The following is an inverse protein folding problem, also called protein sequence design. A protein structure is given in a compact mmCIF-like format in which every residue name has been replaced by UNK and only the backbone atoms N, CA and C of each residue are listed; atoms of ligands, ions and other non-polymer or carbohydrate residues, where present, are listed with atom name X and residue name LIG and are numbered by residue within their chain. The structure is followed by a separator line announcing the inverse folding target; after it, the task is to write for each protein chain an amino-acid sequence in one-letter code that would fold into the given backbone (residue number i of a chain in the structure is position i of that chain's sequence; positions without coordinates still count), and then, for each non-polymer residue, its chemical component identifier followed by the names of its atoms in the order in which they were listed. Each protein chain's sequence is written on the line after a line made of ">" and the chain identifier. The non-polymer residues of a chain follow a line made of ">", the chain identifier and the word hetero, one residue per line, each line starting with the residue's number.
data_IF_088593507165
#
_entry.id   IF_088593507165
#
_cell.length_a   1.000
_cell.length_b   1.000
_cell.length_c   1.000
_cell.angle_alpha   90.00
_cell.angle_beta   90.00
_cell.angle_gamma   90.00
#
_symmetry.space_group_name_H-M   'P 1'
#
loop_
_entity.id
_entity.type
_entity.pdbx_description
1 polymer ?
#
# COMPACT_ATOMS: atom_id res chain seq x y z
N UNK A 1 -26.96 -23.60 85.05
CA UNK A 1 -27.30 -23.00 84.40
C UNK A 1 -26.38 -22.30 82.64
N UNK A 2 -25.44 -22.75 82.11
CA UNK A 2 -24.51 -21.90 81.17
C UNK A 2 -25.07 -22.79 79.70
N UNK A 3 -25.51 -23.61 79.33
CA UNK A 3 -26.10 -24.28 78.50
C UNK A 3 -26.66 -23.54 77.21
N UNK A 4 -27.40 -22.48 77.09
CA UNK A 4 -28.02 -21.64 76.46
C UNK A 4 -27.18 -20.93 75.11
N UNK A 5 -26.00 -20.83 75.61
CA UNK A 5 -25.01 -20.15 74.50
C UNK A 5 -24.59 -21.15 73.42
N UNK A 6 -24.90 -22.26 72.98
CA UNK A 6 -24.26 -23.12 72.02
C UNK A 6 -25.17 -22.95 70.82
N UNK A 7 -25.93 -22.58 70.51
CA UNK A 7 -27.27 -22.40 69.23
C UNK A 7 -26.45 -21.73 68.35
N UNK A 8 -25.72 -20.60 68.39
CA UNK A 8 -25.20 -19.70 67.69
C UNK A 8 -23.98 -20.36 67.05
N UNK A 9 -23.11 -21.00 68.25
CA UNK A 9 -22.07 -21.99 67.99
C UNK A 9 -22.21 -22.64 66.85
N UNK A 10 -23.69 -23.61 67.04
CA UNK A 10 -23.94 -24.66 66.06
C UNK A 10 -23.91 -24.29 64.76
N UNK A 11 -24.85 -22.79 64.31
CA UNK A 11 -25.40 -22.04 63.11
C UNK A 11 -24.00 -21.52 62.96
N UNK A 12 -22.73 -21.35 62.80
CA UNK A 12 -22.00 -20.87 62.39
C UNK A 12 -21.11 -21.51 61.50
N UNK A 13 -21.23 -22.92 61.40
CA UNK A 13 -20.64 -23.68 60.40
C UNK A 13 -21.58 -23.87 59.27
N UNK A 14 -22.57 -23.51 59.89
CA UNK A 14 -23.86 -24.17 58.11
C UNK A 14 -23.37 -22.03 57.57
N UNK A 15 -23.33 -21.54 58.65
CA UNK A 15 -22.83 -19.99 57.64
C UNK A 15 -21.98 -20.06 56.92
N UNK A 16 -20.64 -20.32 57.93
CA UNK A 16 -19.31 -20.36 57.20
C UNK A 16 -19.42 -20.67 55.60
N UNK A 17 -19.54 -22.18 55.74
CA UNK A 17 -19.92 -23.06 54.52
C UNK A 17 -21.08 -22.22 53.49
N UNK A 18 -21.61 -21.71 53.83
CA UNK A 18 -22.92 -20.75 53.18
C UNK A 18 -22.15 -19.77 52.45
N UNK A 19 -21.62 -19.09 53.01
CA UNK A 19 -20.95 -17.76 52.40
C UNK A 19 -19.52 -18.18 51.76
N UNK A 20 -19.14 -19.32 51.92
CA UNK A 20 -17.98 -20.10 50.85
C UNK A 20 -18.46 -20.35 49.78
N UNK A 21 -20.09 -20.87 49.61
CA UNK A 21 -20.55 -21.56 48.50
C UNK A 21 -21.17 -20.35 47.60
N UNK A 22 -21.58 -19.06 48.47
CA UNK A 22 -21.54 -17.56 47.90
C UNK A 22 -20.87 -16.97 47.67
N UNK A 23 -19.61 -16.78 47.85
CA UNK A 23 -18.10 -16.53 47.77
C UNK A 23 -17.82 -17.05 46.02
N UNK A 24 -17.88 -18.14 45.65
CA UNK A 24 -17.16 -19.19 44.80
C UNK A 24 -18.32 -18.98 44.15
N UNK A 25 -19.93 -18.83 43.96
CA UNK A 25 -20.89 -18.54 43.03
C UNK A 25 -20.45 -17.17 42.37
N UNK A 26 -20.00 -16.52 43.68
CA UNK A 26 -19.78 -14.65 42.68
C UNK A 26 -18.40 -14.90 42.11
N UNK A 27 -17.14 -15.38 42.63
CA UNK A 27 -15.99 -15.53 41.75
C UNK A 27 -16.47 -16.22 40.17
N UNK A 28 -17.04 -17.16 40.60
CA UNK A 28 -17.46 -18.00 39.10
C UNK A 28 -18.20 -17.14 37.98
N UNK A 29 -19.31 -15.68 38.77
CA UNK A 29 -20.00 -15.62 38.31
C UNK A 29 -18.94 -14.16 37.45
N UNK A 30 -18.04 -13.59 38.05
CA UNK A 30 -16.89 -12.39 38.40
C UNK A 30 -16.55 -12.93 36.49
N UNK A 31 -15.50 -14.28 36.92
CA UNK A 31 -14.69 -15.21 36.11
C UNK A 31 -15.47 -15.15 34.60
N UNK A 32 -16.55 -15.55 34.50
CA UNK A 32 -16.90 -15.66 33.18
C UNK A 32 -17.15 -14.23 32.72
N UNK A 33 -17.86 -12.94 33.60
CA UNK A 33 -18.33 -11.80 32.67
C UNK A 33 -16.72 -11.20 32.81
N UNK A 34 -15.85 -10.87 33.49
CA UNK A 34 -14.51 -10.53 32.48
C UNK A 34 -13.28 -11.38 31.99
N UNK A 35 -13.58 -13.10 31.68
CA UNK A 35 -13.30 -13.42 30.88
C UNK A 35 -13.90 -13.30 29.40
N UNK A 36 -15.20 -13.01 29.21
CA UNK A 36 -15.55 -12.64 27.86
C UNK A 36 -15.53 -11.08 27.55
N UNK A 37 -15.55 -9.83 28.28
CA UNK A 37 -14.98 -8.96 28.13
C UNK A 37 -13.21 -9.00 27.95
N UNK A 38 -12.48 -9.86 28.45
CA UNK A 38 -11.38 -9.50 28.49
C UNK A 38 -10.65 -10.59 26.99
N UNK A 39 -11.22 -11.26 26.50
CA UNK A 39 -10.83 -12.03 25.60
C UNK A 39 -11.32 -11.30 23.81
N UNK A 40 -12.60 -10.39 24.51
CA UNK A 40 -13.01 -10.02 23.29
C UNK A 40 -12.18 -8.63 23.25
N UNK A 41 -11.76 -7.67 24.35
CA UNK A 41 -10.36 -6.80 24.59
C UNK A 41 -9.12 -7.14 23.62
N UNK A 42 -9.09 -8.51 24.06
CA UNK A 42 -8.00 -9.09 23.63
C UNK A 42 -7.39 -9.60 21.72
N UNK A 43 -8.69 -9.68 21.43
CA UNK A 43 -8.89 -9.73 19.97
C UNK A 43 -8.85 -8.58 19.00
N UNK A 44 -9.50 -7.61 19.73
CA UNK A 44 -9.59 -6.16 19.29
C UNK A 44 -8.50 -5.45 19.41
N UNK A 45 -7.85 -5.45 20.61
CA UNK A 45 -6.45 -4.57 20.89
C UNK A 45 -5.98 -4.42 19.47
N UNK A 46 -5.35 -5.35 18.61
CA UNK A 46 -4.54 -5.47 17.93
C UNK A 46 -4.95 -4.52 16.76
N UNK A 47 -6.38 -4.54 16.26
CA UNK A 47 -6.81 -3.42 15.39
C UNK A 47 -6.82 -1.95 15.82
N UNK A 48 -6.72 -1.34 17.32
CA UNK A 48 -6.30 -0.28 17.46
C UNK A 48 -4.93 -0.46 17.59
N UNK A 49 -3.60 -0.63 17.31
CA UNK A 49 -2.36 -0.96 17.51
C UNK A 49 -1.80 -0.46 18.91
N UNK A 50 -2.78 -1.51 19.82
CA UNK A 50 -2.76 -1.55 21.17
C UNK A 50 -2.02 -3.04 21.44
N UNK A 51 -0.96 -3.19 22.11
CA UNK A 51 0.23 -4.19 22.65
C UNK A 51 -0.10 -4.22 23.73
N UNK A 52 -1.21 -5.07 24.27
CA UNK A 52 -1.56 -5.63 25.72
C UNK A 52 -0.74 -6.97 25.72
N UNK A 53 -0.15 -6.93 27.43
CA UNK A 53 0.88 -7.96 27.33
C UNK A 53 0.00 -9.29 27.77
N UNK A 54 0.45 -10.57 27.08
CA UNK A 54 -0.33 -11.79 27.10
C UNK A 54 -0.56 -11.97 28.39
N UNK A 55 0.26 -12.19 29.49
CA UNK A 55 0.16 -12.42 30.61
C UNK A 55 -1.27 -11.68 31.76
N UNK A 56 -1.49 -10.04 30.97
CA UNK A 56 -2.37 -9.36 32.18
C UNK A 56 -3.73 -9.99 31.80
N UNK A 57 -4.49 -10.42 31.03
CA UNK A 57 -5.89 -11.06 30.79
C UNK A 57 -5.71 -12.52 31.89
N UNK A 58 -4.97 -13.51 31.89
CA UNK A 58 -5.85 -14.37 33.01
C UNK A 58 -5.37 -13.38 34.30
N UNK A 59 -4.71 -12.51 34.88
CA UNK A 59 -4.04 -12.05 36.29
C UNK A 59 -4.95 -11.19 36.10
N UNK A 60 -6.04 -10.72 35.84
CA UNK A 60 -7.16 -9.46 36.01
C UNK A 60 -8.44 -10.09 36.27
N UNK A 61 -8.40 -11.65 35.66
CA UNK A 61 -9.50 -12.18 35.58
C UNK A 61 -9.64 -13.11 36.84
N UNK A 62 -8.76 -13.53 36.92
CA UNK A 62 -8.39 -14.25 38.20
C UNK A 62 -8.58 -13.27 39.58
N UNK A 63 -7.68 -12.16 39.14
CA UNK A 63 -7.84 -11.04 40.49
C UNK A 63 -8.99 -10.49 40.88
N UNK A 64 -9.89 -9.96 39.71
CA UNK A 64 -11.40 -9.55 39.97
C UNK A 64 -12.26 -10.82 40.60
N UNK A 65 -12.14 -11.77 40.53
CA UNK A 65 -12.94 -13.04 40.91
C UNK A 65 -11.98 -13.48 42.64
N UNK A 66 -11.19 -13.09 42.71
CA UNK A 66 -10.55 -13.25 44.16
C UNK A 66 -11.25 -11.60 45.24
N UNK A 67 -11.21 -10.47 44.27
CA UNK A 67 -11.63 -9.88 45.20
C UNK A 67 -13.64 -9.72 45.50
N UNK A 68 -14.10 -10.50 44.34
CA UNK A 68 -15.68 -11.16 44.61
C UNK A 68 -15.49 -11.94 45.74
N UNK A 69 -14.78 -12.68 46.13
CA UNK A 69 -14.76 -13.67 46.91
C UNK A 69 -14.02 -12.83 47.67
N UNK A 70 -13.54 -11.98 48.04
CA UNK A 70 -13.17 -11.70 49.42
C UNK A 70 -14.18 -10.71 49.88
N UNK A 71 -14.82 -9.72 49.33
CA UNK A 71 -16.14 -9.15 49.61
C UNK A 71 -16.89 -9.99 49.84
N UNK A 72 -17.42 -10.46 49.70
CA UNK A 72 -18.33 -11.79 49.65
C UNK A 72 -18.26 -12.26 51.37
N UNK A 73 -17.31 -12.97 51.32
CA UNK A 73 -16.65 -13.21 52.90
C UNK A 73 -16.67 -12.25 53.38
N UNK A 74 -16.51 -11.03 53.09
CA UNK A 74 -15.66 -9.67 54.36
C UNK A 74 -17.51 -8.97 55.07
N UNK A 75 -18.42 -9.30 53.53
CA UNK A 75 -20.08 -9.08 54.31
C UNK A 75 -20.20 -9.39 55.53
N UNK A 76 -20.57 -8.81 56.52
CA UNK A 76 -20.75 -8.49 57.67
C UNK A 76 -22.32 -9.53 57.76
N UNK A 77 -22.36 -10.48 57.83
CA UNK A 77 -23.39 -11.43 57.99
C UNK A 77 -24.49 -11.87 59.60
N UNK A 78 -25.61 -10.91 59.47
CA UNK A 78 -26.43 -11.89 60.45
C UNK A 78 -26.88 -12.70 60.61
N UNK A 79 -26.70 -13.52 61.95
CA UNK A 79 -27.80 -15.08 61.94
C UNK A 79 -28.38 -15.45 61.28
N UNK A 80 -29.68 -14.42 61.61
CA UNK A 80 -31.22 -13.89 61.06
C UNK A 80 -31.04 -14.86 59.75
N UNK A 81 -30.41 -14.71 58.99
CA UNK A 81 -30.65 -14.88 57.58
C UNK A 81 -30.44 -15.98 57.05
N UNK A 82 -28.93 -16.97 57.59
CA UNK A 82 -28.92 -18.40 57.85
C UNK A 82 -30.46 -19.12 58.54
N UNK A 83 -30.88 -18.56 59.52
CA UNK A 83 -31.98 -19.37 60.48
C UNK A 83 -32.69 -18.90 59.79
N UNK A 84 -33.30 -18.03 59.01
CA UNK A 84 -34.59 -18.57 57.93
C UNK A 84 -34.33 -19.31 56.68
N UNK A 85 -33.40 -19.10 56.28
CA UNK A 85 -32.80 -19.94 54.90
C UNK A 85 -33.12 -21.42 55.51
N UNK A 86 -32.31 -22.12 56.84
CA UNK A 86 -32.32 -23.26 57.37
C UNK A 86 -33.76 -23.55 57.79
N UNK A 87 -34.47 -23.03 58.24
CA UNK A 87 -36.57 -23.14 58.48
C UNK A 87 -36.80 -23.25 56.85
N UNK A 88 -36.49 -22.96 55.94
CA UNK A 88 -37.38 -23.16 54.79
C UNK A 88 -36.83 -24.58 54.26
N UNK A 89 -35.37 -24.93 54.37
CA UNK A 89 -34.89 -25.53 53.88
C UNK A 89 -34.90 -26.77 54.46
N UNK A 90 -34.87 -27.19 55.43
CA UNK A 90 -35.29 -28.57 56.73
C UNK A 90 -37.10 -28.67 56.96
N UNK A 91 -37.81 -26.93 56.13
CA UNK A 91 -39.14 -26.91 56.90
C UNK A 91 -39.00 -26.63 57.72
N UNK A 92 -38.75 -26.67 58.93
CA UNK A 92 -38.40 -26.26 60.67
C UNK A 92 -39.76 -25.38 61.07
N UNK A 93 -41.17 -24.39 60.34
CA UNK A 93 -41.85 -23.52 60.40
C UNK A 93 -41.30 -22.64 61.25
N UNK A 94 -40.32 -22.07 61.37
CA UNK A 94 -39.53 -20.56 61.67
C UNK A 94 -38.70 -20.95 63.19
N UNK A 95 -38.81 -21.94 63.44
CA UNK A 95 -38.18 -22.82 64.76
C UNK A 95 -37.16 -22.29 65.03
N UNK A 96 -35.98 -22.09 64.11
CA UNK A 96 -34.49 -21.56 64.63
C UNK A 96 -34.85 -19.86 64.56
N UNK A 97 -35.69 -19.29 63.77
CA UNK A 97 -35.17 -17.52 64.08
C UNK A 97 -36.49 -17.23 65.20
N UNK A 98 -37.11 -18.07 65.59
CA UNK A 98 -37.64 -17.27 67.07
C UNK A 98 -36.82 -18.17 68.21
N UNK A 99 -35.95 -18.99 68.09
CA UNK A 99 -35.10 -19.91 69.22
C UNK A 99 -33.80 -18.87 69.29
N UNK A 100 -33.06 -17.99 67.59
CA UNK A 100 -32.50 -16.85 67.70
C UNK A 100 -33.31 -15.73 68.33
N UNK A 101 -33.82 -15.23 68.58
CA UNK A 101 -34.84 -14.01 68.97
C UNK A 101 -34.88 -14.26 70.53
N UNK A 102 -35.21 -15.90 71.15
CA UNK A 102 -35.47 -15.70 72.56
C UNK A 102 -34.64 -15.87 73.06
N UNK A 103 -32.75 -16.29 72.63
CA UNK A 103 -32.09 -16.53 73.09
C UNK A 103 -31.63 -14.50 73.21
N UNK A 104 -32.16 -13.30 72.83
CA UNK A 104 -32.13 -12.28 73.15
C UNK A 104 -32.36 -11.56 74.27
N UNK A 105 -34.05 -12.57 74.82
CA UNK A 105 -34.04 -12.03 76.15
C UNK A 105 -33.60 -12.87 77.34
N UNK A 106 -33.65 -11.69 78.06
CA UNK A 106 -32.64 -12.14 79.90
C UNK A 106 -33.29 -12.86 80.16
N UNK A 107 -34.66 -13.54 80.49
CA UNK A 107 -35.41 -13.90 81.30
C UNK A 107 -36.22 -15.13 80.58
N UNK A 108 -36.22 -16.28 79.51
CA UNK A 108 -37.16 -16.87 78.65
C UNK A 108 -37.96 -17.69 79.46
N UNK A 109 -39.27 -17.45 78.94
CA UNK A 109 -40.10 -18.01 79.74
C UNK A 109 -40.19 -20.02 79.91
N UNK A 110 -40.24 -20.63 80.64
CA UNK A 110 -39.72 -21.81 80.29
C UNK A 110 -40.51 -22.87 79.51
N UNK A 111 -41.28 -22.19 78.90
CA UNK A 111 -42.25 -22.80 77.02
C UNK A 111 -41.02 -22.03 75.77
N UNK A 112 -40.07 -21.13 76.33
CA UNK A 112 -39.47 -20.32 75.40
C UNK A 112 -38.07 -21.36 75.23
N UNK A 113 -37.34 -21.59 76.53
CA UNK A 113 -36.63 -22.89 76.99
C UNK A 113 -36.55 -23.88 75.68
N UNK A 114 -38.09 -24.38 76.43
CA UNK A 114 -37.84 -25.80 75.81
C UNK A 114 -37.94 -25.42 74.28
N UNK A 115 -38.42 -24.78 73.52
CA UNK A 115 -38.18 -24.65 72.11
C UNK A 115 -36.58 -23.74 71.27
N UNK A 116 -36.09 -23.22 72.58
CA UNK A 116 -34.74 -23.62 72.10
C UNK A 116 -34.23 -24.46 72.31
N UNK A 117 -34.37 -25.74 73.21
CA UNK A 117 -34.34 -26.86 73.16
C UNK A 117 -34.57 -27.78 72.01
N UNK A 118 -35.80 -27.63 71.43
CA UNK A 118 -36.02 -28.67 70.20
C UNK A 118 -35.73 -28.05 69.33
N UNK A 119 -35.43 -26.43 69.05
CA UNK A 119 -34.47 -25.88 67.43
C UNK A 119 -33.36 -26.86 68.03
N UNK A 120 -32.41 -27.07 68.99
CA UNK A 120 -31.06 -27.38 69.11
C UNK A 120 -31.24 -29.10 68.92
N UNK A 121 -31.89 -29.73 69.09
CA UNK A 121 -32.06 -31.00 69.18
C UNK A 121 -32.32 -31.48 67.67
N UNK A 122 -33.29 -30.63 67.15
CA UNK A 122 -33.12 -30.54 65.44
C UNK A 122 -31.95 -30.17 64.71
N UNK A 123 -31.15 -28.94 64.93
CA UNK A 123 -30.17 -28.92 64.23
C UNK A 123 -29.01 -29.60 64.23
N UNK A 124 -29.02 -30.29 65.80
CA UNK A 124 -28.01 -31.28 66.00
C UNK A 124 -27.94 -32.69 65.35
N UNK A 125 -28.91 -33.22 64.67
CA UNK A 125 -29.59 -33.88 63.69
C UNK A 125 -29.36 -33.71 62.35
N UNK A 126 -29.11 -32.87 61.78
CA UNK A 126 -28.99 -32.42 60.50
C UNK A 126 -27.32 -32.17 60.55
N UNK A 127 -27.15 -33.15 59.35
CA UNK A 127 -25.35 -33.12 58.57
C UNK A 127 -25.16 -31.91 57.65
N UNK A 128 -24.51 -31.09 57.54
CA UNK A 128 -23.70 -30.23 57.18
C UNK A 128 -23.51 -30.63 55.95
N UNK A 129 -22.89 -31.78 55.65
CA UNK A 129 -22.49 -32.12 54.17
C UNK A 129 -23.78 -32.39 53.38
N UNK A 130 -24.71 -33.35 54.24
CA UNK A 130 -25.72 -33.56 52.94
C UNK A 130 -26.41 -32.47 52.53
N UNK A 131 -26.77 -31.22 53.60
CA UNK A 131 -27.40 -29.95 53.00
C UNK A 131 -26.89 -28.98 52.28
N UNK A 132 -25.83 -29.20 52.37
CA UNK A 132 -24.69 -27.65 51.59
C UNK A 132 -23.58 -28.43 50.67
N UNK A 133 -24.10 -29.67 50.22
CA UNK A 133 -23.07 -30.28 49.30
C UNK A 133 -22.07 -29.55 48.74
N UNK A 134 -20.67 -29.08 48.52
CA UNK A 134 -19.78 -28.60 47.69
C UNK A 134 -19.96 -29.09 46.04
N UNK A 135 -21.03 -28.30 45.58
CA UNK A 135 -21.37 -27.83 44.04
C UNK A 135 -19.94 -27.27 43.68
N UNK A 136 -19.41 -27.41 42.79
CA UNK A 136 -19.16 -26.51 41.54
C UNK A 136 -20.45 -26.26 40.86
N UNK A 137 -20.22 -24.67 41.02
CA UNK A 137 -21.19 -24.09 39.87
C UNK A 137 -20.68 -24.35 38.28
N UNK A 138 -22.04 -24.44 37.26
CA UNK A 138 -21.48 -24.60 36.24
C UNK A 138 -20.77 -23.75 35.61
N UNK A 139 -21.06 -22.10 35.93
CA UNK A 139 -20.65 -21.52 35.36
C UNK A 139 -18.52 -21.34 35.46
N UNK A 140 -17.88 -22.07 37.02
CA UNK A 140 -16.81 -22.30 36.60
C UNK A 140 -16.14 -22.41 35.66
N UNK A 141 -16.50 -23.63 35.35
CA UNK A 141 -15.97 -24.39 34.41
C UNK A 141 -15.97 -23.85 32.99
N UNK A 142 -17.20 -22.94 32.61
CA UNK A 142 -16.84 -21.84 31.29
C UNK A 142 -16.06 -21.06 31.43
N UNK A 143 -16.51 -20.12 32.57
CA UNK A 143 -15.21 -19.14 32.71
C UNK A 143 -13.97 -19.22 32.67
N UNK A 144 -13.84 -20.95 33.14
CA UNK A 144 -11.74 -21.54 32.84
C UNK A 144 -11.55 -21.50 31.06
N UNK A 145 -12.75 -22.02 31.05
CA UNK A 145 -12.76 -22.62 29.32
C UNK A 145 -12.89 -21.36 28.69
N UNK A 146 -13.67 -20.25 28.68
CA UNK A 146 -13.45 -18.97 28.18
C UNK A 146 -11.85 -18.26 28.47
N UNK A 147 -11.56 -18.06 29.57
CA UNK A 147 -10.56 -17.32 29.51
C UNK A 147 -9.24 -18.40 29.05
N UNK A 148 -8.92 -19.41 29.43
CA UNK A 148 -8.02 -19.77 28.64
C UNK A 148 -7.97 -20.33 26.76
N UNK A 149 -9.62 -20.03 26.29
CA UNK A 149 -9.48 -19.56 25.25
C UNK A 149 -8.88 -18.19 24.30
N UNK A 150 -9.36 -17.55 25.09
CA UNK A 150 -8.93 -16.68 24.59
C UNK A 150 -7.51 -15.83 25.39
N UNK A 151 -6.45 -16.56 26.27
CA UNK A 151 -5.25 -16.52 26.35
C UNK A 151 -4.61 -16.95 24.61
N UNK A 152 -5.00 -18.10 24.58
CA UNK A 152 -4.60 -19.28 23.79
C UNK A 152 -4.91 -18.19 22.44
N UNK A 153 -6.16 -17.27 22.13
CA UNK A 153 -6.21 -16.58 21.11
C UNK A 153 -5.01 -15.45 20.90
N UNK A 154 -4.70 -15.25 22.48
CA UNK A 154 -3.85 -13.32 22.72
C UNK A 154 -2.73 -14.42 22.08
N UNK A 155 -2.19 -15.52 22.45
CA UNK A 155 -0.87 -16.01 21.90
C UNK A 155 -0.63 -16.55 19.99
N UNK A 156 -1.52 -17.08 19.29
CA UNK A 156 -1.82 -17.36 18.74
C UNK A 156 -2.30 -16.43 17.58
N UNK A 157 -3.11 -15.28 17.56
CA UNK A 157 -3.54 -14.40 16.58
C UNK A 157 -2.63 -13.50 16.21
N UNK A 158 -1.69 -12.80 17.37
CA UNK A 158 -0.79 -11.76 16.58
C UNK A 158 0.14 -12.70 15.37
N UNK A 159 0.48 -14.28 15.22
CA UNK A 159 1.57 -14.83 14.29
C UNK A 159 0.49 -14.99 12.78
N UNK A 160 -0.77 -15.19 12.49
CA UNK A 160 -1.96 -15.27 12.28
C UNK A 160 -1.94 -14.11 11.01
N UNK A 161 -2.22 -13.01 11.73
CA UNK A 161 -2.64 -11.76 11.30
C UNK A 161 -1.57 -11.33 10.17
N UNK A 162 -2.16 -10.83 8.90
CA UNK A 162 -0.90 -9.86 7.96
C UNK A 162 -0.56 -8.72 9.16
N UNK A 163 0.30 -8.02 9.25
CA UNK A 163 0.48 -7.17 9.80
C UNK A 163 0.69 -6.10 9.01
N UNK A 164 -0.42 -5.02 9.04
CA UNK A 164 -0.85 -4.31 8.19
C UNK A 164 -0.14 -3.13 8.16
N UNK A 165 1.46 -3.34 8.55
CA UNK A 165 2.61 -2.74 9.06
C UNK A 165 3.57 -2.93 8.47
N UNK A 166 3.63 -3.74 7.10
CA UNK A 166 4.66 -4.01 6.09
C UNK A 166 3.96 -3.21 4.73
N UNK A 167 4.11 -2.04 5.36
CA UNK A 167 4.29 -1.63 3.96
C UNK A 167 5.06 -1.58 3.57
N UNK A 168 5.55 -2.17 2.73
CA UNK A 168 6.81 -2.47 2.13
C UNK A 168 8.10 -1.18 2.00
N UNK A 169 9.12 -2.03 3.41
CA UNK A 169 10.20 -0.74 3.12
C UNK A 169 10.59 -0.23 1.93
N UNK A 170 10.65 1.45 2.00
CA UNK A 170 10.78 1.87 0.02
C UNK A 170 11.95 1.56 -0.34
N UNK A 171 13.13 0.96 0.33
CA UNK A 171 14.24 -0.27 0.11
C UNK A 171 13.52 -1.63 -0.59
N UNK A 172 12.74 -2.23 -0.30
CA UNK A 172 12.13 -3.20 -0.75
C UNK A 172 11.05 -2.89 -2.29
N UNK A 173 10.93 -1.82 -2.04
CA UNK A 173 9.99 -1.43 -3.68
C UNK A 173 11.53 -1.06 -4.27
N UNK A 174 12.19 -0.18 -4.09
CA UNK A 174 12.98 0.00 -4.79
C UNK A 174 14.17 -1.03 -5.48
N UNK A 175 14.18 -2.35 -4.36
CA UNK A 175 14.88 -3.53 -4.96
C UNK A 175 13.99 -4.52 -6.47
N UNK A 176 12.47 -4.13 -5.89
CA UNK A 176 11.77 -5.06 -7.18
C UNK A 176 11.79 -4.24 -8.49
N UNK A 177 11.67 -2.23 -8.04
CA UNK A 177 11.69 -1.97 -9.46
C UNK A 177 13.20 -2.14 -9.95
N UNK A 178 14.33 -1.76 -9.86
CA UNK A 178 15.50 -2.08 -10.29
C UNK A 178 15.79 -3.69 -10.51
N UNK A 179 14.92 -5.18 -10.37
CA UNK A 179 14.90 -6.13 -10.84
C UNK A 179 14.25 -6.05 -12.09
N UNK A 180 12.82 -5.50 -12.03
CA UNK A 180 12.73 -5.03 -13.37
C UNK A 180 13.02 -4.19 -14.68
N UNK A 181 13.63 -3.44 -14.10
CA UNK A 181 14.58 -2.16 -14.68
C UNK A 181 16.10 -3.36 -15.65
N UNK A 182 16.31 -4.22 -14.60
CA UNK A 182 17.31 -5.19 -15.15
C UNK A 182 16.99 -6.14 -15.85
N UNK A 183 15.66 -6.50 -16.18
CA UNK A 183 14.64 -7.76 -17.09
C UNK A 183 15.03 -6.88 -18.55
N UNK A 184 14.41 -5.40 -18.20
CA UNK A 184 13.77 -4.59 -19.49
C UNK A 184 15.70 -4.33 -20.22
N UNK A 185 16.58 -3.92 -19.58
CA UNK A 185 17.91 -3.42 -19.54
C UNK A 185 18.77 -4.74 -20.95
N UNK A 186 18.92 -5.77 -20.53
CA UNK A 186 19.09 -7.05 -21.20
C UNK A 186 18.62 -7.16 -22.74
N UNK A 187 16.86 -7.00 -22.81
CA UNK A 187 17.08 -6.77 -23.79
C UNK A 187 16.94 -5.79 -24.79
N UNK A 188 17.64 -4.83 -24.44
CA UNK A 188 18.06 -3.24 -25.15
C UNK A 188 19.98 -3.78 -25.48
N UNK A 189 20.45 -4.42 -23.97
CA UNK A 189 21.63 -5.03 -24.47
C UNK A 189 22.14 -6.00 -25.74
N UNK A 190 20.98 -6.44 -25.66
CA UNK A 190 20.89 -7.85 -27.37
C UNK A 190 20.84 -7.36 -28.44
N UNK A 191 19.50 -6.10 -28.40
CA UNK A 191 20.14 -5.20 -29.81
C UNK A 191 21.03 -3.97 -29.92
N UNK A 192 21.92 -3.61 -28.49
CA UNK A 192 22.89 -2.59 -28.84
C UNK A 192 24.01 -3.64 -29.18
N UNK A 193 23.97 -4.88 -29.12
CA UNK A 193 25.00 -5.86 -29.84
C UNK A 193 24.81 -6.16 -31.11
N UNK A 194 23.55 -6.07 -31.92
CA UNK A 194 23.32 -5.86 -33.35
C UNK A 194 23.33 -4.71 -34.06
N UNK A 195 24.07 -3.41 -33.14
CA UNK A 195 23.84 -2.49 -33.74
C UNK A 195 25.68 -2.18 -33.58
N UNK A 196 26.26 -2.79 -32.89
CA UNK A 196 27.82 -2.86 -33.18
C UNK A 196 28.00 -1.22 -32.47
N UNK A 197 27.27 -0.25 -31.55
CA UNK A 197 27.41 0.91 -31.58
C UNK A 197 28.35 0.64 -29.85
N UNK A 198 29.74 0.95 -29.76
CA UNK A 198 30.47 0.98 -28.99
C UNK A 198 30.08 2.04 -27.60
N UNK A 199 29.50 2.94 -27.69
CA UNK A 199 29.27 4.03 -26.96
C UNK A 199 27.72 3.31 -25.61
N UNK A 200 26.90 2.77 -26.71
CA UNK A 200 25.57 2.34 -26.71
C UNK A 200 25.86 1.37 -25.83
N UNK A 201 26.26 0.37 -25.86
CA UNK A 201 27.00 -0.51 -24.91
C UNK A 201 27.70 -0.43 -23.56
N UNK A 202 28.37 0.66 -23.60
CA UNK A 202 29.06 1.33 -22.22
C UNK A 202 28.05 1.99 -21.69
N UNK A 203 27.14 2.55 -22.03
CA UNK A 203 26.19 3.36 -21.21
C UNK A 203 25.24 2.13 -20.70
N UNK A 204 24.81 1.29 -21.16
CA UNK A 204 24.18 -0.02 -21.12
C UNK A 204 24.94 -0.81 -19.55
N UNK A 205 25.68 -1.01 -19.69
CA UNK A 205 26.79 -1.83 -19.08
C UNK A 205 26.82 -0.47 -17.61
N UNK A 206 26.61 0.48 -17.81
CA UNK A 206 27.07 1.44 -16.50
C UNK A 206 25.70 1.60 -15.59
N UNK A 207 24.23 1.03 -16.39
CA UNK A 207 23.09 1.65 -15.90
C UNK A 207 23.10 -0.04 -15.61
N UNK A 208 23.21 -1.25 -16.12
CA UNK A 208 23.39 -2.93 -15.18
C UNK A 208 24.01 -2.39 -13.68
N UNK A 209 25.25 -1.76 -14.03
CA UNK A 209 26.14 -1.62 -12.75
C UNK A 209 25.26 -1.09 -11.81
N UNK A 210 24.89 0.25 -12.04
CA UNK A 210 24.33 0.92 -10.97
C UNK A 210 22.86 0.20 -10.53
N UNK A 211 22.22 -0.52 -11.02
CA UNK A 211 21.10 -1.37 -10.77
C UNK A 211 21.28 -2.46 -9.77
N UNK A 212 22.49 -2.99 -10.32
CA UNK A 212 22.97 -4.18 -8.98
C UNK A 212 23.70 -3.90 -7.81
N UNK A 213 23.84 -1.98 -8.18
CA UNK A 213 24.43 -1.77 -6.80
C UNK A 213 23.22 -1.46 -5.91
N UNK A 214 22.32 -0.93 -6.41
CA UNK A 214 21.00 -0.39 -5.62
C UNK A 214 20.30 -1.75 -5.27
N UNK A 215 20.51 -3.21 -5.94
CA UNK A 215 20.19 -4.68 -5.41
C UNK A 215 20.85 -5.26 -4.38
N UNK A 216 21.90 -4.87 -4.41
CA UNK A 216 22.96 -5.45 -3.52
C UNK A 216 23.68 -4.17 -2.19
N UNK A 217 23.09 -2.89 -2.06
CA UNK A 217 22.93 -2.10 -0.94
C UNK A 217 21.77 -1.18 -0.98
N UNK A 218 20.97 -1.46 0.43
CA UNK A 218 19.99 -0.90 0.69
C UNK A 218 20.38 0.78 0.49
N UNK A 219 20.97 1.35 -0.35
CA UNK A 219 20.90 2.87 -0.55
C UNK A 219 19.68 3.50 0.36
N UNK A 220 20.58 5.19 0.93
CA UNK A 220 19.00 5.78 1.23
C UNK A 220 18.34 6.35 0.10
N UNK A 221 16.96 6.57 0.11
CA UNK A 221 16.27 6.85 -0.66
C UNK A 221 16.79 8.14 -1.17
N UNK A 222 17.41 9.29 -1.00
CA UNK A 222 18.00 10.63 -1.77
C UNK A 222 19.04 9.64 -2.72
N UNK A 223 20.01 8.87 -2.15
CA UNK A 223 20.99 8.51 -3.27
C UNK A 223 20.92 7.54 -4.71
N UNK A 224 19.70 6.70 -4.12
CA UNK A 224 18.66 5.74 -4.86
C UNK A 224 18.11 6.91 -5.98
N UNK A 225 17.74 8.02 -5.92
CA UNK A 225 16.97 9.04 -6.43
C UNK A 225 17.91 9.48 -7.43
N UNK A 226 19.17 9.32 -6.96
CA UNK A 226 20.05 10.49 -7.26
C UNK A 226 20.22 9.84 -8.66
N UNK A 227 20.82 8.33 -8.30
CA UNK A 227 21.46 7.12 -9.39
C UNK A 227 20.24 7.03 -10.28
N UNK A 228 19.01 7.16 -10.13
CA UNK A 228 18.31 6.97 -11.10
C UNK A 228 17.73 8.03 -11.82
N UNK A 229 18.00 9.39 -11.63
CA UNK A 229 18.17 10.51 -12.53
C UNK A 229 19.19 10.46 -13.25
N UNK A 230 20.64 10.21 -12.78
CA UNK A 230 21.32 10.16 -13.83
C UNK A 230 21.27 8.87 -14.99
N UNK A 231 20.75 7.61 -14.37
CA UNK A 231 20.63 6.37 -15.65
C UNK A 231 19.54 7.48 -16.96
N UNK A 232 18.29 8.36 -16.36
CA UNK A 232 17.57 9.09 -17.38
C UNK A 232 17.98 10.21 -18.33
N UNK A 233 18.88 10.71 -17.43
CA UNK A 233 19.67 11.72 -17.80
C UNK A 233 20.63 11.23 -18.80
N UNK A 234 21.19 10.10 -19.07
CA UNK A 234 22.23 9.43 -19.67
C UNK A 234 20.99 8.53 -20.89
N UNK A 235 20.00 7.36 -20.33
CA UNK A 235 18.66 7.72 -21.76
C UNK A 235 18.72 8.50 -22.31
N UNK A 236 17.98 9.90 -22.40
CA UNK A 236 17.82 10.92 -22.78
C UNK A 236 18.70 11.56 -23.62
N UNK A 237 20.30 11.37 -23.05
CA UNK A 237 21.31 11.90 -24.44
C UNK A 237 21.68 11.09 -24.99
N UNK A 238 21.64 9.59 -25.17
CA UNK A 238 21.39 8.27 -26.16
C UNK A 238 20.07 8.73 -26.72
N UNK A 239 18.77 8.76 -26.34
CA UNK A 239 17.79 8.82 -27.35
C UNK A 239 18.08 10.27 -28.35
N UNK A 240 18.58 11.36 -27.78
CA UNK A 240 18.48 12.87 -28.51
C UNK A 240 19.91 11.99 -29.65
N UNK A 241 21.30 11.26 -29.32
CA UNK A 241 21.56 10.84 -30.04
C UNK A 241 21.22 9.90 -31.78
N UNK A 242 20.42 8.75 -31.18
CA UNK A 242 20.01 8.23 -31.75
C UNK A 242 18.70 8.34 -32.68
N UNK A 243 17.74 9.28 -32.13
CA UNK A 243 17.06 9.86 -32.87
C UNK A 243 17.45 10.88 -34.00
N UNK A 244 17.72 10.62 -35.26
CA UNK A 244 17.89 11.20 -36.67
C UNK A 244 16.54 11.65 -37.26
N UNK A 245 15.75 12.48 -37.22
CA UNK A 245 14.52 12.66 -37.77
C UNK A 245 14.39 12.69 -39.15
N UNK A 246 15.49 13.86 -39.18
CA UNK A 246 16.16 13.76 -40.86
C UNK A 246 16.11 12.67 -41.51
N UNK A 247 17.23 11.13 -41.17
CA UNK A 247 17.17 10.46 -41.79
C UNK A 247 15.96 9.85 -42.05
N UNK A 248 14.88 9.51 -41.36
CA UNK A 248 13.77 8.80 -41.45
C UNK A 248 12.66 9.74 -42.24
N UNK A 249 13.05 10.66 -42.63
CA UNK A 249 12.50 11.89 -43.31
C UNK A 249 12.97 11.92 -44.83
N UNK A 250 14.07 11.50 -44.62
CA UNK A 250 15.01 11.29 -46.26
C UNK A 250 13.95 9.89 -47.20
N UNK A 251 14.54 8.42 -46.04
CA UNK A 251 13.92 7.64 -46.45
C UNK A 251 12.45 7.72 -46.88
N UNK A 252 11.62 8.56 -46.06
CA UNK A 252 10.26 8.48 -46.88
C UNK A 252 10.10 9.23 -47.96
N UNK A 253 10.60 10.48 -48.59
CA UNK A 253 10.98 10.77 -49.63
C UNK A 253 11.47 10.12 -50.44
N UNK A 254 12.47 9.25 -50.12
CA UNK A 254 12.52 8.38 -51.47
C UNK A 254 11.72 7.15 -51.56
N UNK A 255 11.35 6.84 -50.61
CA UNK A 255 9.87 5.33 -50.54
C UNK A 255 8.56 6.31 -51.13
N UNK A 256 8.72 7.79 -51.33
CA UNK A 256 7.14 8.55 -52.51
C UNK A 256 7.93 8.33 -53.46
N UNK A 257 8.57 8.87 -53.90
CA UNK A 257 9.57 8.83 -55.00
C UNK A 257 9.60 7.07 -55.71
N UNK A 258 9.66 6.34 -55.14
CA UNK A 258 9.76 4.88 -55.52
C UNK A 258 8.36 4.31 -55.27
N UNK A 259 7.01 5.06 -54.94
CA UNK A 259 6.19 4.32 -54.80
C UNK A 259 5.29 4.84 -56.09
N UNK A 260 6.04 6.10 -57.11
CA UNK A 260 6.06 6.41 -58.20
C UNK A 260 5.61 5.48 -59.46
N UNK A 261 6.42 4.34 -59.38
CA UNK A 261 5.66 2.78 -60.15
C UNK A 261 5.74 1.48 -60.00
N UNK A 262 4.88 0.45 -60.70
CA UNK A 262 4.21 -0.11 -60.37
C UNK A 262 5.00 -1.39 -59.43
N UNK A 263 6.15 -1.66 -59.94
CA UNK A 263 7.54 -2.38 -59.54
C UNK A 263 8.47 -1.96 -58.45
N UNK A 264 8.35 -0.50 -58.13
CA UNK A 264 8.59 -0.23 -56.83
C UNK A 264 7.78 -0.15 -55.84
N UNK A 265 6.63 -0.07 -55.99
CA UNK A 265 5.47 0.38 -55.34
C UNK A 265 5.56 -0.22 -53.68
N UNK A 266 5.44 -1.25 -53.67
CA UNK A 266 5.73 -1.71 -52.40
C UNK A 266 6.97 -1.52 -51.66
N UNK A 267 8.03 -1.34 -52.17
CA UNK A 267 9.23 -0.80 -51.48
C UNK A 267 8.77 0.43 -51.14
N UNK A 268 8.65 1.56 -51.61
CA UNK A 268 7.99 3.17 -51.80
C UNK A 268 7.15 3.14 -50.61
N UNK A 269 6.16 2.07 -50.56
CA UNK A 269 5.54 2.07 -49.78
C UNK A 269 6.16 1.75 -48.08
N UNK A 270 6.76 0.55 -48.12
CA UNK A 270 7.25 0.75 -47.10
C UNK A 270 7.94 1.69 -46.40
N UNK A 271 9.03 2.12 -46.97
CA UNK A 271 9.81 3.46 -46.95
C UNK A 271 9.17 4.34 -46.13
N UNK A 272 8.23 5.23 -46.98
CA UNK A 272 7.13 6.07 -46.74
C UNK A 272 6.33 5.62 -45.32
N UNK A 273 5.87 4.54 -45.20
CA UNK A 273 5.12 3.88 -43.76
C UNK A 273 6.15 3.97 -42.61
N UNK A 274 7.77 4.16 -42.92
CA UNK A 274 8.50 3.66 -41.92
C UNK A 274 8.65 2.28 -41.24
N UNK A 275 8.23 1.39 -42.23
CA UNK A 275 8.17 0.34 -42.22
C UNK A 275 9.93 -0.52 -42.86
N UNK A 276 11.29 0.32 -42.15
CA UNK A 276 12.18 -0.23 -42.44
C UNK A 276 12.68 -1.48 -42.36
N UNK A 277 12.35 -2.23 -41.66
CA UNK A 277 12.99 -3.70 -41.77
C UNK A 277 12.07 -4.23 -42.90
N UNK A 278 11.19 -4.29 -43.04
CA UNK A 278 10.24 -4.71 -44.48
C UNK A 278 10.98 -4.22 -45.64
N UNK A 279 11.10 -2.61 -45.76
CA UNK A 279 11.75 -2.34 -46.61
C UNK A 279 12.81 -2.68 -46.96
N UNK A 280 14.06 -2.83 -46.40
CA UNK A 280 15.13 -3.25 -46.54
C UNK A 280 15.14 -4.60 -46.78
N UNK A 281 14.69 -5.62 -46.65
CA UNK A 281 14.38 -6.94 -46.89
C UNK A 281 13.57 -6.99 -48.21
N UNK A 282 12.75 -5.76 -48.52
CA UNK A 282 12.27 -5.77 -49.64
C UNK A 282 13.66 -5.40 -51.04
N UNK A 283 14.20 -4.36 -50.32
CA UNK A 283 15.37 -3.32 -51.16
C UNK A 283 16.58 -4.60 -51.90
N UNK A 284 16.81 -5.10 -50.73
CA UNK A 284 17.59 -6.44 -51.08
C UNK A 284 16.99 -7.57 -51.57
N UNK A 285 16.06 -7.84 -51.79
CA UNK A 285 15.48 -8.83 -52.83
C UNK A 285 15.27 -7.85 -54.11
N UNK A 286 14.65 -6.49 -54.43
CA UNK A 286 14.60 -5.87 -55.58
C UNK A 286 15.98 -6.01 -56.67
N UNK A 287 16.37 -7.14 -57.50
CA UNK A 287 17.41 -7.00 -58.15
C UNK A 287 16.46 -6.84 -59.83
N UNK A 288 17.04 -5.51 -60.16
CA UNK A 288 16.89 -5.11 -61.76
C UNK A 288 15.15 -4.74 -62.11
N UNK A 289 14.37 -3.94 -61.30
CA UNK A 289 13.23 -3.34 -61.79
C UNK A 289 13.13 -3.79 -63.51
N UNK A 290 11.92 -4.01 -63.99
CA UNK A 290 11.69 -4.01 -65.66
C UNK A 290 10.82 -1.98 -65.84
N UNK A 291 11.55 -1.50 -65.25
CA UNK A 291 10.52 -0.35 -65.59
C UNK A 291 10.71 0.23 -66.75
N UNK A 292 9.44 0.94 -67.42
CA UNK A 292 9.64 1.63 -68.71
C UNK A 292 10.79 2.85 -68.59
N UNK A 293 11.04 3.30 -69.59
CA UNK A 293 11.80 4.25 -69.88
C UNK A 293 11.61 5.52 -69.56
N UNK A 294 10.10 5.66 -69.50
CA UNK A 294 9.52 7.04 -69.12
C UNK A 294 9.29 6.86 -67.17
N UNK A 295 9.22 5.45 -66.71
CA UNK A 295 9.14 5.29 -65.37
C UNK A 295 10.34 5.54 -64.79
N UNK A 296 11.78 5.16 -65.31
CA UNK A 296 12.99 5.41 -64.98
C UNK A 296 13.55 6.69 -64.86
N UNK A 297 13.07 7.14 -66.31
CA UNK A 297 13.22 8.83 -65.77
C UNK A 297 12.47 9.75 -65.03
N UNK A 298 11.19 9.10 -64.60
CA UNK A 298 10.62 9.61 -63.65
C UNK A 298 11.33 9.66 -61.77
N UNK A 299 11.61 8.33 -61.48
CA UNK A 299 11.84 8.18 -60.17
C UNK A 299 13.29 8.34 -60.62
N UNK A 300 13.95 8.27 -61.64
CA UNK A 300 15.63 9.08 -61.22
C UNK A 300 15.85 10.41 -61.37
N UNK A 301 14.64 11.56 -61.85
CA UNK A 301 14.37 13.08 -61.49
C UNK A 301 13.94 13.04 -59.92
N UNK A 302 13.17 12.27 -59.46
CA UNK A 302 12.79 12.94 -58.13
C UNK A 302 14.17 12.40 -57.35
N UNK A 303 14.57 10.92 -57.08
CA UNK A 303 15.45 10.48 -56.39
C UNK A 303 17.29 11.44 -56.48
N UNK A 304 17.18 12.25 -57.74
CA UNK A 304 18.29 13.02 -57.55
C UNK A 304 18.06 14.71 -57.16
N UNK A 305 16.19 14.72 -57.22
CA UNK A 305 16.15 15.69 -56.50
C UNK A 305 16.15 15.75 -54.67
N UNK A 306 15.64 14.50 -54.49
CA UNK A 306 15.61 14.07 -53.26
C UNK A 306 17.10 14.68 -52.33
N UNK A 307 17.93 13.30 -53.51
CA UNK A 307 19.53 13.33 -53.17
C UNK A 307 20.05 14.96 -52.69
N UNK A 308 19.32 16.25 -54.01
CA UNK A 308 20.30 17.84 -53.99
C UNK A 308 19.46 18.20 -52.62
N UNK A 309 18.38 18.06 -52.46
CA UNK A 309 17.58 18.52 -51.55
C UNK A 309 18.29 18.12 -49.72
N UNK A 310 19.01 17.08 -49.73
CA UNK A 310 19.54 16.64 -48.35
C UNK A 310 21.33 16.86 -48.55
N UNK A 311 21.50 17.37 -49.62
CA UNK A 311 22.72 17.46 -50.00
C UNK A 311 23.20 19.01 -49.41
N UNK A 312 21.97 19.90 -50.02
CA UNK A 312 22.40 21.30 -49.30
C UNK A 312 21.47 21.55 -47.86
N UNK A 313 20.91 20.40 -47.31
CA UNK A 313 21.11 20.37 -45.63
C UNK A 313 22.56 19.80 -45.11
N UNK A 314 22.74 20.63 -44.04
CA UNK A 314 24.52 20.38 -43.42
C UNK A 314 23.63 19.73 -42.80
N UNK A 315 23.53 18.39 -42.48
CA UNK A 315 22.80 17.22 -41.62
C UNK A 315 24.23 16.08 -41.64
N UNK A 316 23.76 15.27 -40.09
CA UNK A 316 24.56 14.52 -39.63
C UNK A 316 24.96 13.84 -40.50
N UNK A 317 26.31 12.60 -40.25
CA UNK A 317 26.54 11.66 -41.13
C UNK A 317 25.90 10.71 -41.64
N UNK A 318 24.71 10.10 -41.11
CA UNK A 318 23.37 8.88 -41.36
C UNK A 318 23.05 9.56 -42.57
N UNK A 319 22.83 11.18 -42.74
CA UNK A 319 21.74 11.41 -44.00
C UNK A 319 23.13 11.50 -45.42
N UNK A 320 24.57 11.53 -44.76
CA UNK A 320 24.76 11.14 -46.50
C UNK A 320 25.19 9.89 -47.67
N UNK A 321 25.23 9.10 -46.35
CA UNK A 321 25.23 7.45 -46.75
C UNK A 321 23.91 7.00 -48.17
N UNK A 322 22.77 7.55 -47.23
CA UNK A 322 21.28 7.47 -47.84
C UNK A 322 21.03 8.23 -49.17
N UNK A 323 21.62 9.64 -49.15
CA UNK A 323 21.95 10.61 -50.34
C UNK A 323 22.89 10.04 -51.57
N UNK A 324 23.83 9.45 -50.84
CA UNK A 324 24.90 8.69 -52.05
C UNK A 324 23.95 7.48 -52.62
N UNK A 325 23.31 6.55 -51.72
CA UNK A 325 22.62 5.29 -52.21
C UNK A 325 21.44 6.08 -53.10
N UNK A 326 20.40 6.94 -52.98
CA UNK A 326 19.86 7.16 -53.36
C UNK A 326 20.58 7.88 -55.06
N UNK A 327 21.27 8.60 -54.90
CA UNK A 327 22.27 9.32 -56.06
C UNK A 327 22.11 7.88 -56.75
N UNK A 328 22.96 6.86 -56.41
CA UNK A 328 23.62 5.93 -57.00
C UNK A 328 22.86 5.03 -57.52
N UNK A 329 21.12 4.84 -57.26
CA UNK A 329 20.08 3.83 -57.65
C UNK A 329 19.71 5.29 -58.92
N UNK A 330 19.31 6.23 -58.55
CA UNK A 330 18.85 6.89 -59.82
C UNK A 330 19.98 7.16 -61.42
N UNK A 331 21.54 7.12 -60.89
CA UNK A 331 22.13 6.54 -62.05
C UNK A 331 21.89 5.46 -62.53
N UNK A 332 21.85 4.60 -61.65
CA UNK A 332 21.77 3.07 -62.71
C UNK A 332 20.38 2.74 -63.04
N UNK A 333 19.17 3.68 -62.83
CA UNK A 333 18.41 3.56 -63.77
C UNK A 333 18.10 4.63 -64.82
N UNK A 334 18.91 5.46 -64.88
CA UNK A 334 19.25 6.47 -65.80
C UNK A 334 19.87 5.58 -67.12
N UNK A 335 21.11 5.11 -66.55
CA UNK A 335 22.11 4.23 -67.20
C UNK A 335 21.80 2.95 -67.84
N UNK A 336 20.24 1.94 -67.03
CA UNK A 336 20.58 1.16 -67.25
C UNK A 336 21.21 0.04 -66.57
N UNK A 337 22.31 0.28 -65.52
CA UNK A 337 23.71 -0.69 -65.13
C UNK A 337 22.36 -0.61 -64.00
N UNK A 338 22.03 -2.25 -63.99
CA UNK A 338 21.32 -3.25 -62.93
C UNK A 338 22.63 -3.05 -61.76
N UNK A 339 23.94 -3.38 -61.90
CA UNK A 339 24.49 -3.84 -61.19
C UNK A 339 25.05 -2.32 -60.17
N UNK A 340 25.00 -1.31 -60.65
CA UNK A 340 25.15 0.21 -59.31
C UNK A 340 23.80 -0.11 -58.84
N UNK A 341 22.14 -0.13 -59.67
CA UNK A 341 21.18 -0.07 -58.60
C UNK A 341 20.97 -0.91 -57.85
N UNK A 342 22.09 -2.37 -58.16
CA UNK A 342 21.89 -3.22 -56.88
C UNK A 342 22.43 -3.02 -55.69
N UNK A 343 23.61 -2.54 -56.39
CA UNK A 343 25.04 -2.08 -55.12
C UNK A 343 23.92 -0.84 -54.48
N UNK A 344 23.54 -0.19 -54.67
CA UNK A 344 23.01 1.09 -54.27
C UNK A 344 21.62 0.48 -53.56
N UNK A 345 20.64 -0.43 -54.13
CA UNK A 345 19.63 -0.95 -53.27
C UNK A 345 20.07 -1.50 -52.00
N UNK A 346 20.91 -2.15 -51.81
CA UNK A 346 21.88 -3.13 -50.85
C UNK A 346 22.25 -2.06 -49.86
N UNK A 347 23.01 -0.75 -50.24
CA UNK A 347 23.49 0.34 -49.47
C UNK A 347 22.49 0.71 -48.55
N UNK A 348 21.41 0.95 -49.33
CA UNK A 348 20.25 1.76 -48.89
C UNK A 348 19.36 0.60 -47.80
N UNK A 349 19.07 -0.55 -47.99
CA UNK A 349 19.06 -1.87 -47.46
C UNK A 349 19.58 -1.93 -45.97
N UNK A 350 21.28 -2.09 -45.98
CA UNK A 350 22.08 -1.71 -44.65
C UNK A 350 21.69 -0.59 -44.09
N UNK A 351 21.41 1.01 -44.87
CA UNK A 351 20.83 1.63 -44.20
C UNK A 351 19.82 1.99 -43.24
N UNK A 352 18.22 1.13 -44.12
CA UNK A 352 17.31 1.52 -43.33
C UNK A 352 17.26 0.26 -42.17
N UNK A 353 17.72 -0.70 -42.59
CA UNK A 353 18.01 -1.58 -41.43
C UNK A 353 18.57 -1.25 -40.22
N UNK A 354 19.67 -0.06 -40.42
CA UNK A 354 20.60 0.69 -39.23
C UNK A 354 19.57 1.80 -38.78
N UNK A 355 18.70 1.77 -39.51
CA UNK A 355 17.80 3.26 -39.08
C UNK A 355 16.73 2.21 -38.43
N UNK A 356 16.45 1.30 -38.85
CA UNK A 356 15.12 0.47 -38.18
C UNK A 356 15.69 0.23 -36.48
N UNK A 357 16.82 -0.49 -36.33
CA UNK A 357 17.57 -1.06 -35.28
C UNK A 357 17.98 0.47 -34.25
N UNK A 358 18.54 1.78 -34.77
CA UNK A 358 18.24 2.83 -33.61
C UNK A 358 16.65 3.17 -33.54
N UNK A 359 15.85 3.02 -34.52
CA UNK A 359 14.18 3.81 -34.24
C UNK A 359 13.48 2.58 -33.40
N UNK A 360 13.86 0.99 -33.08
CA UNK A 360 13.47 0.21 -32.35
C UNK A 360 14.01 0.35 -30.88
N UNK A 361 15.41 0.67 -31.27
CA UNK A 361 16.01 0.92 -29.79
C UNK A 361 16.02 3.06 -29.37
N UNK A 362 15.60 3.26 -29.63
CA UNK A 362 14.89 4.93 -29.60
C UNK A 362 13.09 3.90 -28.74
N UNK A 363 12.34 3.73 -29.26
CA UNK A 363 11.12 3.07 -28.83
C UNK A 363 11.58 2.27 -27.59
N UNK A 364 12.27 1.40 -27.11
CA UNK A 364 12.92 0.77 -26.49
C UNK A 364 13.22 1.77 -24.86
N UNK A 365 14.38 3.03 -25.57
CA UNK A 365 14.75 3.53 -24.35
C UNK A 365 13.55 4.48 -23.91
N UNK A 366 12.88 4.92 -24.67
CA UNK A 366 11.41 5.36 -24.19
C UNK A 366 10.39 5.02 -23.39
N UNK A 367 10.22 3.77 -23.85
CA UNK A 367 9.76 2.56 -22.67
C UNK A 367 10.28 2.66 -21.77
N UNK A 368 11.49 2.35 -21.08
CA UNK A 368 12.36 2.62 -20.18
C UNK A 368 12.53 3.46 -19.46
N UNK A 369 12.26 4.92 -19.83
CA UNK A 369 12.22 6.98 -19.44
C UNK A 369 10.57 6.52 -18.87
N UNK A 370 9.58 5.83 -19.60
CA UNK A 370 8.41 6.01 -18.73
C UNK A 370 8.34 4.98 -17.81
N UNK A 371 9.15 3.65 -17.57
CA UNK A 371 8.78 3.22 -16.49
C UNK A 371 9.86 3.23 -15.37
N UNK A 372 11.10 4.50 -15.49
CA UNK A 372 11.77 4.45 -14.56
C UNK A 372 10.64 5.95 -14.19
N UNK A 373 10.38 6.96 -14.73
CA UNK A 373 9.08 7.61 -14.16
C UNK A 373 7.86 7.27 -13.47
N UNK A 374 7.68 5.82 -13.81
CA UNK A 374 6.59 5.46 -12.98
C UNK A 374 7.37 5.18 -11.51
N UNK A 375 8.37 4.57 -11.63
CA UNK A 375 8.89 3.96 -10.58
C UNK A 375 9.49 4.99 -9.46
N UNK A 376 9.78 6.26 -10.28
CA UNK A 376 10.13 7.30 -9.00
C UNK A 376 8.95 8.00 -8.99
N UNK A 377 8.17 8.13 -9.44
CA UNK A 377 6.63 8.38 -9.03
C UNK A 377 5.68 7.56 -8.03
N UNK A 378 6.15 6.39 -7.97
CA UNK A 378 5.82 5.41 -6.83
C UNK A 378 6.75 5.42 -5.53
N UNK A 379 7.78 6.14 -5.84
CA UNK A 379 8.83 5.73 -4.38
C UNK A 379 8.62 7.35 -4.11
N UNK A 380 8.39 8.30 -4.64
CA UNK A 380 8.08 9.76 -4.52
C UNK A 380 7.04 9.38 -3.37
N UNK A 381 5.53 8.92 -3.65
CA UNK A 381 4.41 8.80 -3.18
C UNK A 381 4.49 8.04 -1.76
N UNK A 382 5.61 6.44 -1.97
CA UNK A 382 5.76 5.60 -0.65
C UNK A 382 6.34 6.63 0.33
N UNK A 383 7.77 7.72 0.21
CA UNK A 383 8.38 8.37 1.10
C UNK A 383 7.62 9.49 1.66
N UNK A 384 6.67 10.20 0.46
CA UNK A 384 5.66 11.19 0.96
C UNK A 384 4.84 10.43 2.55
N UNK A 385 4.27 9.56 1.97
CA UNK A 385 3.07 8.79 3.10
C UNK A 385 4.04 8.48 4.49
N UNK A 386 5.15 8.22 4.14
CA UNK A 386 6.09 8.00 5.42
C UNK A 386 6.54 8.81 6.11
N UNK A 387 6.79 10.04 5.34
CA UNK A 387 7.10 11.52 6.07
C UNK A 387 5.99 12.15 6.72
N UNK A 388 4.59 11.76 6.24
CA UNK A 388 3.42 12.38 6.91
C UNK A 388 2.64 11.49 8.09
N UNK A 389 3.25 10.34 8.03
CA UNK A 389 2.60 9.28 8.79
C UNK A 389 3.37 9.25 10.48
N UNK A 390 4.52 9.95 10.22
CA UNK A 390 5.64 9.81 11.48
C UNK A 390 5.10 10.98 12.23
N UNK A 391 4.68 12.17 11.54
CA UNK A 391 4.00 13.27 12.22
C UNK A 391 3.63 12.98 13.16
N UNK A 392 4.04 12.69 14.21
CA UNK A 392 3.13 12.14 15.84
C UNK A 392 2.22 13.43 16.26
N UNK A 393 0.73 13.67 16.00
CA UNK A 393 -0.50 14.86 16.11
C UNK A 393 0.34 14.57 17.75
N UNK A 394 0.52 15.88 17.98
CA UNK A 394 0.83 16.59 19.39
C UNK A 394 -0.59 16.47 20.00
N UNK A 395 -0.95 16.07 21.03
CA UNK A 395 -2.22 16.23 22.04
C UNK A 395 -2.59 17.37 22.25
N UNK A 396 -2.33 18.56 20.96
CA UNK A 396 -2.54 19.78 21.04
C UNK A 396 -3.57 20.31 20.27
N UNK A 397 -4.47 19.23 19.49
CA UNK A 397 -5.53 19.21 18.81
C UNK A 397 -6.87 19.57 19.14
N UNK A 398 -6.94 20.78 19.84
CA UNK A 398 -8.17 20.54 20.83
C UNK A 398 -7.62 22.50 21.02
N UNK A 399 -9.27 23.39 20.38
CA UNK A 399 -9.66 24.55 20.31
C UNK A 399 -9.06 24.91 19.13
N UNK A 400 -9.03 24.45 18.16
CA UNK A 400 -9.53 24.97 16.64
C UNK A 400 -10.90 25.54 16.22
N UNK A 401 -11.33 26.38 16.52
CA UNK A 401 -12.77 26.87 15.69
C UNK A 401 -12.97 26.47 14.57
N UNK A 402 -14.00 25.63 13.92
CA UNK A 402 -14.45 25.27 12.67
C UNK A 402 -15.00 26.29 12.09
N UNK A 403 -13.93 26.55 10.65
CA UNK A 403 -14.23 27.47 9.99
C UNK A 403 -13.72 27.85 8.86
N UNK A 404 -12.09 27.43 8.71
CA UNK A 404 -11.39 27.53 7.35
C UNK A 404 -10.60 26.76 6.70
N UNK A 405 -11.13 26.90 5.57
CA UNK A 405 -10.18 25.18 4.70
C UNK A 405 -8.65 25.96 4.05
N UNK A 406 -8.51 27.05 4.42
CA UNK A 406 -7.14 27.65 4.29
C UNK A 406 -5.81 27.03 5.16
N UNK A 407 -6.11 26.05 6.23
CA UNK A 407 -5.32 25.53 6.88
C UNK A 407 -4.65 24.33 6.16
N UNK A 408 -5.13 23.32 5.13
CA UNK A 408 -5.06 22.10 4.69
C UNK A 408 -3.60 22.25 4.02
N UNK A 409 -4.08 23.98 3.18
CA UNK A 409 -3.14 24.08 1.93
C UNK A 409 -1.83 24.69 2.50
N UNK A 410 -1.55 25.04 3.23
CA UNK A 410 0.14 25.71 4.02
C UNK A 410 0.36 24.48 4.23
N UNK A 411 0.76 23.51 4.79
CA UNK A 411 0.56 22.10 5.39
C UNK A 411 1.59 21.40 4.24
N UNK A 412 0.81 21.52 3.26
CA UNK A 412 1.69 21.02 2.00
C UNK A 412 2.19 21.68 1.44
N UNK A 413 2.01 22.70 1.34
CA UNK A 413 3.40 23.87 0.40
C UNK A 413 4.90 23.52 1.18
N UNK A 414 4.87 23.40 3.37
CA UNK A 414 5.88 23.41 3.72
C UNK A 414 6.50 21.92 3.63
N UNK A 415 5.73 21.27 3.60
CA UNK A 415 6.73 20.16 3.08
C UNK A 415 7.56 19.84 1.92
N UNK A 416 6.72 20.35 0.94
CA UNK A 416 7.49 20.33 -0.53
C UNK A 416 8.83 21.46 -1.13
N UNK A 417 8.70 22.23 0.30
CA UNK A 417 9.59 23.14 -0.41
C UNK A 417 10.96 22.36 0.38
N UNK A 418 11.29 21.92 1.40
CA UNK A 418 12.16 21.70 1.67
C UNK A 418 13.30 20.27 0.97
N UNK A 419 12.37 19.63 -0.43
CA UNK A 419 13.38 18.60 -0.80
C UNK A 419 13.89 19.21 -2.48
N UNK A 420 13.75 20.67 -2.67
CA UNK A 420 14.02 21.11 -3.58
C UNK A 420 15.62 21.37 -3.37
N UNK A 421 16.22 20.20 -4.13
CA UNK A 421 17.80 20.03 -4.06
C UNK A 421 18.22 21.16 -4.98
N UNK A 422 18.97 21.11 -4.52
CA UNK A 422 20.36 22.73 -5.12
C UNK A 422 20.85 21.67 -6.63
N UNK A 423 19.92 21.60 -7.35
CA UNK A 423 20.86 21.65 -8.97
C UNK A 423 21.25 23.03 -9.21
N UNK A 424 22.52 23.15 -9.52
CA UNK A 424 22.96 24.32 -10.43
C UNK A 424 22.21 25.01 -11.96
N UNK A 425 21.27 25.71 -11.58
CA UNK A 425 20.83 26.70 -12.64
C UNK A 425 21.91 27.61 -12.89
N UNK A 426 22.98 27.40 -14.18
CA UNK A 426 23.71 27.76 -14.53
C UNK A 426 23.71 27.87 -16.35
N UNK A 427 22.47 29.08 -16.19
CA UNK A 427 21.46 28.74 -17.49
C UNK A 427 21.09 30.65 -17.41
N UNK A 428 22.02 31.67 -17.64
CA UNK A 428 22.05 33.22 -18.02
C UNK A 428 20.48 33.27 -18.89
N UNK A 429 20.00 33.28 -18.38
CA UNK A 429 18.28 33.77 -19.17
C UNK A 429 17.65 34.81 -18.18
N UNK A 430 17.64 36.21 -18.49
CA UNK A 430 16.57 37.23 -17.88
C UNK A 430 15.16 37.10 -18.37
N UNK A 431 14.69 36.18 -17.12
CA UNK A 431 13.26 36.20 -17.26
C UNK A 431 13.12 37.23 -16.42
N UNK A 432 12.17 38.21 -16.64
CA UNK A 432 11.84 39.20 -15.72
C UNK A 432 10.67 38.51 -15.27
N UNK A 433 10.48 37.91 -14.11
CA UNK A 433 9.29 37.33 -13.16
C UNK A 433 8.42 39.12 -12.75
N UNK A 434 7.38 38.82 -14.14
CA UNK A 434 6.19 39.64 -13.74
C UNK A 434 5.48 39.28 -12.97
N UNK A 435 6.04 39.68 -11.97
CA UNK A 435 4.77 39.32 -10.30
C UNK A 435 3.05 39.76 -10.62
N UNK A 436 2.78 38.79 -11.35
CA UNK A 436 1.14 38.73 -12.13
C UNK A 436 0.50 38.86 -10.42
N UNK A 437 0.07 39.98 -10.13
CA UNK A 437 -1.05 40.17 -9.22
C UNK A 437 -2.20 39.46 -9.49
N UNK A 438 -2.23 38.63 -8.62
CA UNK A 438 -3.75 37.68 -8.65
C UNK A 438 -4.63 38.94 -8.72
N UNK A 439 -5.38 38.89 -9.90
CA UNK A 439 -6.87 39.47 -9.88
C UNK A 439 -7.87 38.59 -9.27
N UNK A 440 -8.80 39.31 -8.72
CA UNK A 440 -10.33 38.77 -7.63
C UNK A 440 -10.82 38.27 -9.07
N UNK A 441 -11.01 36.72 -9.35
CA UNK A 441 -11.53 36.25 -10.00
C UNK A 441 -13.39 35.89 -9.06
N UNK A 442 -13.69 36.60 -8.07
CA UNK A 442 -14.89 36.38 -7.54
C UNK A 442 -15.62 37.34 -7.93
N UNK A 443 -15.20 38.43 -8.50
CA UNK A 443 -16.43 39.98 -8.99
C UNK A 443 -16.75 39.68 -10.35
N UNK A 444 -16.21 39.39 -11.01
CA UNK A 444 -16.58 38.64 -12.40
C UNK A 444 -17.74 37.93 -12.53
N UNK A 445 -17.66 36.36 -11.76
CA UNK A 445 -18.35 35.27 -11.47
C UNK A 445 -20.00 35.81 -10.67
N UNK A 446 -19.81 37.40 -10.00
CA UNK A 446 -21.35 37.36 -9.35
C UNK A 446 -21.62 38.56 -10.57
N UNK A 447 -21.34 39.88 -11.29
CA UNK A 447 -21.70 40.27 -12.72
C UNK A 447 -22.43 39.18 -13.55
N UNK A 448 -21.78 37.99 -13.85
CA UNK A 448 -22.23 37.15 -14.68
C UNK A 448 -23.67 36.44 -14.16
N UNK A 449 -23.27 36.08 -12.79
CA UNK A 449 -24.63 35.65 -12.34
C UNK A 449 -26.08 36.49 -12.11
N UNK A 450 -25.88 37.54 -12.09
CA UNK A 450 -26.91 38.74 -12.29
C UNK A 450 -27.66 39.07 -13.35
N UNK A 451 -26.56 38.95 -14.53
CA UNK A 451 -26.90 38.90 -15.64
C UNK A 451 -28.06 37.50 -16.43
N UNK A 452 -27.77 36.57 -15.66
CA UNK A 452 -28.69 35.80 -16.08
C UNK A 452 -29.36 35.65 -15.26
N UNK A 453 -30.02 35.99 -13.84
CA UNK A 453 -30.93 36.08 -13.29
C UNK A 453 -31.61 37.49 -14.07
N UNK A 454 -31.21 38.75 -14.40
CA UNK A 454 -32.76 39.31 -15.30
C UNK A 454 -32.64 38.71 -16.47
N UNK A 455 -31.88 37.99 -17.32
CA UNK A 455 -32.49 37.13 -18.30
C UNK A 455 -33.39 36.14 -17.81
N UNK A 456 -33.62 35.84 -17.18
CA UNK A 456 -34.75 34.47 -16.78
C UNK A 456 -35.98 35.36 -16.17
N UNK A 457 -35.76 36.84 -15.74
CA UNK A 457 -37.13 37.64 -15.39
C UNK A 457 -38.11 38.21 -16.48
N UNK A 458 -37.36 38.36 -17.74
CA UNK A 458 -37.66 38.93 -18.81
C UNK A 458 -38.50 37.96 -19.62
N UNK A 459 -38.28 36.51 -19.33
CA UNK A 459 -39.07 35.32 -20.40
C UNK A 459 -40.11 35.07 -19.41
N UNK A 460 -40.63 35.93 -18.24
CA UNK A 460 -41.42 35.74 -17.49
C UNK A 460 -42.77 36.57 -17.91
#
# INVERSE_FOLDING_TARGET
>A
MKHSSDLPAMLQPFHRRRKLLHAWHAAAGTLWQTGCVLSVASVSAPLLGISLPIISTPLLACGSAAVAAVRTVLTSANLDHPARWLNRELQLKDRLSSALQFLQIENPSPMQQLQIADARNCLASVSIDQLLPLRTPANWKRGLAITAFGTLLAIVGPAAWPHAGDTASPAATAVRESQRMQAELQSLEEVARQTADPDLQQTLESMNRTLQDLQSQPLPPEEAFAKLADMENSLQQLQQKLNNPAALQQLQSIGEAMSATDELEDVGNMLSNGKLEQAAAALAKTQNPRLDRSERRTVSEKLQQVQQQFQQSAKPQGSQKIAEAAGKMAEGLQHGDSQKFEEAAQGMAAEARRLAGQKKLSDLLQQQMQSLAQARSEFESEAGNQAQGQGKGGNKAGKGTAGDPQGQQNARNAAGSELKLTGDDSGTGDSETDTSEGQPSHAESERHAEQYAESDEALR
#
